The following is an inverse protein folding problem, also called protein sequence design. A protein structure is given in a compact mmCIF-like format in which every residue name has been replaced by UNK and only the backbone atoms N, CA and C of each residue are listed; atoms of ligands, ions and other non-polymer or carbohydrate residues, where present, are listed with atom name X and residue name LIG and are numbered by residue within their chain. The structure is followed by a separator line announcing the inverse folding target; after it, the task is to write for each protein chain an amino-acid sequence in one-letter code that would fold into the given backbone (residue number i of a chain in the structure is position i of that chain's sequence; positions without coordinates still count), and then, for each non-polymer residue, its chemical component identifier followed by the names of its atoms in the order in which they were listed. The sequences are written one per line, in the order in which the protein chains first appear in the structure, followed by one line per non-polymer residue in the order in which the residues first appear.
data_IF_762043841695
#
_entry.id   IF_762043841695
#
_cell.length_a   1.000
_cell.length_b   1.000
_cell.length_c   1.000
_cell.angle_alpha   90.00
_cell.angle_beta   90.00
_cell.angle_gamma   90.00
#
_symmetry.space_group_name_H-M   'P 1'
#
loop_
_entity.id
_entity.type
_entity.pdbx_description
1 polymer ?
#
# COMPACT_ATOMS: atom_id res chain seq x y z
N UNK A 1 23.46 -10.27 0.69
CA UNK A 1 22.98 -10.68 -0.33
C UNK A 1 22.02 -9.11 -0.90
N UNK A 2 22.39 -9.02 -2.48
CA UNK A 2 22.29 -7.59 -2.96
C UNK A 2 21.19 -7.34 -3.19
N UNK A 3 20.97 -6.20 -1.89
CA UNK A 3 19.26 -5.19 -2.53
C UNK A 3 19.30 -5.41 -4.17
N UNK A 4 18.91 -5.80 -5.08
CA UNK A 4 18.83 -5.59 -6.51
C UNK A 4 18.11 -4.03 -6.89
N UNK A 5 18.83 -3.23 -7.22
CA UNK A 5 18.50 -1.98 -7.30
C UNK A 5 17.68 -1.26 -8.67
N UNK A 6 17.02 -2.69 -9.28
CA UNK A 6 16.40 -2.46 -10.49
C UNK A 6 14.92 -2.22 -9.62
N UNK A 7 14.58 -2.49 -8.48
CA UNK A 7 13.15 -2.24 -7.89
C UNK A 7 12.98 -0.48 -7.81
N UNK A 8 13.72 0.30 -7.29
CA UNK A 8 13.73 1.40 -6.92
C UNK A 8 12.92 2.69 -7.54
N UNK A 9 12.02 2.14 -8.78
CA UNK A 9 11.53 3.30 -9.34
C UNK A 9 10.18 3.09 -9.92
N UNK A 10 9.68 1.87 -9.52
CA UNK A 10 8.41 2.01 -9.35
C UNK A 10 7.20 2.37 -8.28
N UNK A 11 7.61 3.10 -7.14
CA UNK A 11 6.52 3.27 -6.32
C UNK A 11 6.80 4.60 -6.16
N UNK A 12 5.87 5.91 -6.04
CA UNK A 12 5.40 6.94 -6.28
C UNK A 12 6.88 8.09 -6.52
N UNK A 13 8.07 7.99 -7.00
CA UNK A 13 8.50 8.56 -8.41
C UNK A 13 7.80 8.26 -9.66
N UNK A 14 7.24 9.42 -10.09
CA UNK A 14 6.85 9.68 -11.59
C UNK A 14 8.51 10.32 -11.79
N UNK A 15 8.90 9.55 -12.46
CA UNK A 15 10.30 9.94 -13.68
C UNK A 15 9.58 10.60 -14.59
N UNK A 16 9.37 12.26 -14.35
CA UNK A 16 9.13 13.20 -15.24
C UNK A 16 10.47 13.45 -16.08
N UNK A 17 10.59 12.76 -17.50
CA UNK A 17 11.55 13.52 -18.34
C UNK A 17 11.98 14.60 -18.72
N UNK A 18 13.06 14.90 -18.20
CA UNK A 18 13.42 16.41 -18.11
C UNK A 18 13.16 16.87 -19.40
N UNK A 19 12.41 17.45 -20.07
CA UNK A 19 12.57 18.01 -21.49
C UNK A 19 10.97 17.89 -22.32
N UNK A 20 10.01 17.76 -21.36
CA UNK A 20 8.70 17.66 -21.89
C UNK A 20 8.15 18.44 -21.01
N UNK A 21 7.10 19.75 -21.46
CA UNK A 21 5.96 20.54 -20.73
C UNK A 21 4.38 19.70 -20.95
N UNK A 22 4.46 18.47 -21.16
CA UNK A 22 3.43 17.90 -21.13
C UNK A 22 2.69 17.36 -20.12
N UNK A 23 1.51 18.15 -20.03
CA UNK A 23 0.90 17.82 -18.86
C UNK A 23 -0.20 16.30 -18.63
N UNK A 24 1.19 15.66 -18.95
CA UNK A 24 0.15 14.41 -19.65
C UNK A 24 -0.59 13.57 -18.16
N UNK A 25 0.24 13.63 -16.96
CA UNK A 25 -0.39 13.27 -15.44
C UNK A 25 -0.72 13.82 -14.97
N UNK A 26 -1.61 15.01 -15.50
CA UNK A 26 -2.57 16.05 -14.92
C UNK A 26 -4.21 14.81 -14.58
N UNK A 27 -4.51 14.27 -13.53
CA UNK A 27 -5.80 13.50 -13.15
C UNK A 27 -5.45 12.20 -13.32
N UNK A 28 -4.29 11.81 -13.74
CA UNK A 28 -4.23 10.40 -13.61
C UNK A 28 -3.84 9.84 -12.17
N UNK A 29 -3.18 10.76 -11.27
CA UNK A 29 -2.81 10.13 -9.44
C UNK A 29 -3.76 10.59 -8.81
N UNK A 30 -4.12 10.32 -7.91
CA UNK A 30 -4.79 10.38 -6.74
C UNK A 30 -4.25 10.16 -5.04
N UNK A 31 -5.16 10.77 -4.54
CA UNK A 31 -4.36 9.78 -2.84
C UNK A 31 -5.16 8.78 -2.42
N UNK A 32 -4.59 8.12 -2.37
CA UNK A 32 -4.89 6.32 -1.80
C UNK A 32 -4.99 6.60 -0.20
N UNK A 33 -5.83 6.45 0.51
CA UNK A 33 -6.09 6.27 2.02
C UNK A 33 -5.26 4.37 2.31
N UNK A 34 -4.50 3.93 2.39
CA UNK A 34 -3.87 2.93 2.52
C UNK A 34 -5.30 1.95 3.44
N UNK A 35 -5.75 2.95 4.72
CA UNK A 35 -6.62 1.86 5.52
C UNK A 35 -7.79 2.91 4.80
N UNK A 36 -8.94 1.94 4.47
CA UNK A 36 -10.10 3.02 3.42
C UNK A 36 -10.74 4.00 4.15
N UNK A 37 -11.50 4.65 3.91
CA UNK A 37 -11.71 6.09 4.76
C UNK A 37 -13.45 5.52 5.23
N UNK A 38 -14.10 4.84 4.61
CA UNK A 38 -15.22 4.03 4.63
C UNK A 38 -15.12 3.16 6.47
N UNK A 39 -14.20 2.70 6.59
CA UNK A 39 -14.07 2.51 7.66
C UNK A 39 -14.21 3.50 8.92
N UNK A 40 -13.83 4.43 8.76
CA UNK A 40 -13.75 5.15 9.95
C UNK A 40 -14.23 6.88 9.49
N UNK A 41 -15.46 6.41 8.91
CA UNK A 41 -16.09 7.61 8.62
C UNK A 41 -15.75 8.82 8.11
N UNK A 42 -14.59 9.22 7.51
CA UNK A 42 -13.77 9.58 7.32
C UNK A 42 -13.52 11.31 8.36
N UNK A 43 -13.23 10.25 9.46
CA UNK A 43 -12.85 11.12 10.65
C UNK A 43 -11.42 12.31 10.40
N UNK A 44 -11.39 13.00 11.05
CA UNK A 44 -10.25 13.44 11.47
C UNK A 44 -9.58 12.86 13.02
N UNK A 45 -8.37 13.13 12.77
CA UNK A 45 -6.97 13.50 11.93
C UNK A 45 -7.24 12.18 11.44
N UNK A 46 -8.28 11.32 11.20
CA UNK A 46 -7.14 9.77 10.33
C UNK A 46 -7.35 10.21 8.83
N UNK A 47 -8.09 10.73 8.50
CA UNK A 47 -8.61 11.40 7.22
C UNK A 47 -7.55 12.11 6.19
N UNK A 48 -6.46 12.83 7.16
CA UNK A 48 -5.34 13.57 6.80
C UNK A 48 -4.21 13.22 7.25
N UNK A 49 -3.88 12.23 8.02
CA UNK A 49 -2.70 11.52 8.90
C UNK A 49 -1.95 10.71 7.42
N UNK A 50 -0.69 11.47 7.12
CA UNK A 50 -0.04 11.28 6.07
C UNK A 50 0.59 9.95 6.23
N UNK A 51 0.99 9.28 7.62
CA UNK A 51 1.20 8.37 7.48
C UNK A 51 0.87 6.98 6.67
N UNK A 52 -0.51 7.11 6.33
CA UNK A 52 -1.30 6.10 5.36
C UNK A 52 -1.73 6.29 4.26
N UNK A 53 -1.30 7.89 3.78
CA UNK A 53 -1.67 8.09 2.57
C UNK A 53 -0.51 8.23 1.47
N UNK A 54 -0.67 7.84 0.33
CA UNK A 54 -0.39 7.61 -0.46
C UNK A 54 -0.43 7.96 -2.39
N UNK A 55 0.10 8.26 -2.91
CA UNK A 55 -0.12 8.85 -4.63
C UNK A 55 -0.11 7.34 -4.97
N UNK A 56 -1.09 7.43 -5.92
CA UNK A 56 -2.00 6.53 -6.77
C UNK A 56 -2.38 6.41 -8.04
N UNK A 57 -2.17 5.61 -9.04
CA UNK A 57 -2.73 5.79 -10.16
C UNK A 57 -4.03 5.46 -10.29
N UNK A 58 -4.80 6.55 -10.33
CA UNK A 58 -6.32 7.01 -9.78
C UNK A 58 -7.31 5.42 -10.67
N UNK A 59 -7.14 5.15 -11.71
CA UNK A 59 -7.35 3.29 -12.12
C UNK A 59 -7.45 2.14 -11.34
N UNK A 60 -6.02 2.27 -10.81
CA UNK A 60 -5.91 1.09 -9.26
C UNK A 60 -6.49 1.79 -8.15
N UNK A 61 -6.42 2.71 -7.37
CA UNK A 61 -6.76 3.50 -6.83
C UNK A 61 -8.59 3.04 -6.78
N UNK A 62 -9.41 3.67 -7.61
CA UNK A 62 -10.59 3.02 -7.97
C UNK A 62 -10.81 1.55 -7.74
N UNK A 63 -9.99 0.98 -8.69
CA UNK A 63 -10.36 -0.26 -8.68
C UNK A 63 -9.51 -1.26 -6.90
N UNK A 64 -8.85 -0.84 -6.66
CA UNK A 64 -8.76 -0.98 -5.32
C UNK A 64 -10.02 -1.21 -4.38
N UNK A 65 -10.55 0.14 -4.13
CA UNK A 65 -11.83 0.10 -4.01
C UNK A 65 -11.58 0.30 -2.20
N UNK A 66 -12.17 -0.59 -1.49
CA UNK A 66 -12.24 -1.05 0.07
C UNK A 66 -11.83 -2.37 -0.08
N UNK A 67 -11.39 -3.16 -0.80
CA UNK A 67 -11.35 -4.17 -0.70
C UNK A 67 -9.96 -4.30 0.22
N UNK A 68 -9.95 -5.89 0.88
CA UNK A 68 -8.57 -6.20 1.92
C UNK A 68 -7.65 -6.76 0.96
N UNK A 69 -6.30 -6.29 1.71
CA UNK A 69 -5.32 -6.62 1.38
C UNK A 69 -5.35 -8.20 1.24
N UNK A 70 -4.36 -8.92 -0.02
CA UNK A 70 -4.27 -10.46 0.06
C UNK A 70 -2.76 -10.85 -0.82
N UNK A 71 -2.66 -11.90 -0.34
CA UNK A 71 -1.90 -12.30 -1.90
C UNK A 71 -2.67 -13.52 -2.95
N UNK A 72 -2.26 -12.85 -4.30
CA UNK A 72 -3.61 -13.78 -5.24
C UNK A 72 -2.98 -14.91 -6.03
N UNK A 73 -2.69 -16.01 -6.23
CA UNK A 73 -2.43 -17.07 -7.18
C UNK A 73 -2.67 -16.38 -8.63
N UNK A 74 -1.12 -16.17 -9.46
CA UNK A 74 -1.59 -15.87 -10.59
C UNK A 74 -2.86 -16.34 -11.79
N UNK A 75 -3.21 -17.68 -11.25
CA UNK A 75 -4.10 -18.24 -12.05
C UNK A 75 -5.59 -17.36 -12.00
N UNK A 76 -5.54 -17.06 -10.52
CA UNK A 76 -6.96 -16.44 -10.08
C UNK A 76 -7.24 -14.83 -10.12
N UNK A 77 -6.05 -14.43 -11.05
CA UNK A 77 -6.21 -12.83 -11.06
C UNK A 77 -7.16 -12.41 -12.19
N UNK A 78 -7.89 -11.62 -12.26
CA UNK A 78 -9.14 -11.11 -12.70
C UNK A 78 -8.68 -10.22 -13.43
N UNK A 79 -8.17 -8.82 -12.97
CA UNK A 79 -7.40 -8.09 -13.84
C UNK A 79 -5.98 -7.91 -12.97
N UNK A 80 -5.36 -7.43 -14.07
CA UNK A 80 -3.37 -6.74 -13.66
C UNK A 80 -3.99 -5.27 -13.76
N UNK A 81 -2.72 -4.82 -12.84
CA UNK A 81 -2.90 -2.81 -12.83
C UNK A 81 -1.05 -2.64 -13.17
N UNK A 82 -0.40 -1.41 -13.66
CA UNK A 82 0.86 -1.11 -13.59
C UNK A 82 0.91 0.16 -14.36
N UNK A 83 0.78 0.89 -13.88
CA UNK A 83 0.57 2.39 -14.28
C UNK A 83 -0.91 2.81 -15.04
N UNK A 84 -1.09 3.33 -15.75
CA UNK A 84 -1.94 3.53 -16.47
C UNK A 84 -2.33 2.37 -17.30
N UNK A 85 -2.04 1.29 -17.31
CA UNK A 85 -1.82 0.05 -18.10
C UNK A 85 -3.40 -1.12 -17.25
N UNK A 86 -3.96 -1.60 -17.84
CA UNK A 86 -5.02 -2.83 -17.40
C UNK A 86 -5.12 -3.66 -17.85
N UNK A 87 -5.16 -5.02 -17.58
CA UNK A 87 -4.89 -6.28 -18.47
C UNK A 87 -5.52 -6.88 -17.72
N UNK A 88 -6.07 -7.70 -18.43
CA UNK A 88 -7.41 -9.39 -18.25
C UNK A 88 -6.65 -10.12 -18.56
N UNK A 89 -4.76 -10.18 -19.45
CA UNK A 89 -4.00 -11.30 -19.60
C UNK A 89 -2.89 -10.88 -18.56
N UNK A 90 -2.31 -12.28 -18.28
CA UNK A 90 -1.29 -12.36 -17.62
C UNK A 90 -0.01 -11.45 -17.90
N UNK A 91 0.41 -10.30 -17.76
CA UNK A 91 1.95 -10.03 -18.27
C UNK A 91 2.60 -10.95 -18.68
N UNK A 92 4.22 -10.62 -19.91
CA UNK A 92 4.87 -11.91 -19.64
C UNK A 92 5.81 -11.87 -18.79
N UNK A 93 6.31 -10.59 -18.12
CA UNK A 93 7.34 -10.75 -17.78
C UNK A 93 7.78 -9.29 -16.36
N UNK A 94 7.79 -9.45 -15.11
CA UNK A 94 8.19 -8.19 -14.39
C UNK A 94 6.91 -8.34 -13.60
N UNK A 95 6.14 -9.60 -13.15
CA UNK A 95 4.99 -9.61 -12.67
C UNK A 95 4.76 -8.67 -11.28
N UNK A 96 6.11 -8.99 -10.79
CA UNK A 96 5.96 -8.52 -9.21
C UNK A 96 5.67 -6.77 -9.54
N UNK A 97 5.97 -5.82 -10.47
CA UNK A 97 5.17 -4.32 -10.62
C UNK A 97 3.74 -4.54 -10.44
N UNK A 98 2.71 -5.82 -10.95
CA UNK A 98 1.78 -5.76 -11.01
C UNK A 98 1.17 -5.82 -9.88
N UNK A 99 0.08 -4.88 -9.93
CA UNK A 99 -1.41 -4.97 -8.64
C UNK A 99 -2.28 -5.77 -9.75
N UNK A 100 -2.91 -6.82 -8.81
CA UNK A 100 -3.69 -7.74 -9.26
C UNK A 100 -5.30 -7.48 -8.23
N UNK A 101 -6.19 -7.51 -9.19
CA UNK A 101 -7.68 -8.21 -8.01
C UNK A 101 -8.04 -9.46 -8.39
N UNK A 102 -8.78 -10.01 -7.60
CA UNK A 102 -9.54 -11.32 -8.04
C UNK A 102 -10.95 -11.04 -7.29
N UNK A 103 -11.63 -11.54 -8.20
CA UNK A 103 -12.73 -11.80 -7.96
C UNK A 103 -13.89 -12.75 -7.25
N UNK A 104 -13.99 -12.80 -6.64
CA UNK A 104 -15.06 -13.91 -5.93
C UNK A 104 -15.16 -14.52 -4.59
N UNK A 105 -14.41 -14.00 -3.50
CA UNK A 105 -13.91 -15.44 -2.38
C UNK A 105 -14.57 -14.72 -1.60
N UNK A 106 -15.39 -14.04 -0.93
CA UNK A 106 -16.05 -13.34 -0.10
C UNK A 106 -17.53 -13.30 0.32
N UNK A 107 -18.36 -13.40 0.77
CA UNK A 107 -20.08 -12.72 1.25
C UNK A 107 -19.78 -11.37 1.47
N UNK A 108 -18.70 -10.89 1.87
CA UNK A 108 -18.53 -9.46 2.31
C UNK A 108 -18.01 -8.64 1.24
N UNK A 109 -16.93 -9.50 -0.03
CA UNK A 109 -16.31 -8.75 -0.43
C UNK A 109 -16.22 -9.66 -1.60
N UNK A 110 -16.66 -8.59 -2.51
CA UNK A 110 -16.84 -9.17 -4.06
C UNK A 110 -15.38 -9.60 -4.63
N UNK A 111 -14.18 -8.57 -4.64
CA UNK A 111 -13.22 -8.05 -4.74
C UNK A 111 -11.94 -8.18 -3.83
N UNK A 112 -10.86 -8.66 -4.35
CA UNK A 112 -9.85 -8.91 -3.26
C UNK A 112 -8.73 -7.86 -3.77
N UNK A 113 -7.70 -7.59 -2.97
CA UNK A 113 -6.61 -6.45 -3.64
C UNK A 113 -4.77 -7.00 -3.46
N UNK A 114 -4.45 -7.29 -4.08
CA UNK A 114 -3.11 -7.20 -4.38
C UNK A 114 -2.30 -6.57 -4.70
N UNK A 115 -1.41 -5.92 -3.43
CA UNK A 115 -0.54 -4.82 -4.42
C UNK A 115 1.20 -5.47 -5.25
N UNK A 116 1.76 -4.46 -5.94
CA UNK A 116 2.63 -5.00 -6.26
C UNK A 116 3.62 -5.14 -5.22
N UNK A 117 4.84 -5.84 -5.64
CA UNK A 117 5.67 -6.57 -4.54
C UNK A 117 5.97 -5.39 -3.82
N UNK A 118 6.85 -4.26 -4.26
CA UNK A 118 7.57 -3.27 -3.65
C UNK A 118 6.69 -2.63 -2.33
N UNK A 119 5.22 -2.36 -3.25
CA UNK A 119 4.59 -1.80 -2.05
C UNK A 119 4.34 -2.38 -0.56
N UNK A 120 4.72 -3.92 -0.65
CA UNK A 120 3.87 -4.81 0.18
C UNK A 120 4.15 -4.22 2.02
N UNK A 121 5.74 -4.11 1.39
CA UNK A 121 6.05 -3.32 3.61
C UNK A 121 6.04 -2.44 4.11
N UNK A 122 5.25 -1.18 2.95
CA UNK A 122 4.96 0.34 3.16
C UNK A 122 3.83 -0.10 3.19
N UNK A 123 3.15 -0.72 2.85
CA UNK A 123 1.79 -0.94 3.21
C UNK A 123 1.42 -1.64 4.16
N UNK A 124 2.04 -2.43 4.24
CA UNK A 124 1.82 -3.13 6.12
C UNK A 124 2.16 -2.07 7.13
N UNK A 125 3.19 -1.59 7.15
CA UNK A 125 3.66 -0.76 8.23
C UNK A 125 2.49 0.61 8.19
N UNK A 126 2.05 1.13 7.24
CA UNK A 126 0.83 2.05 7.31
C UNK A 126 -0.14 1.39 7.99
N UNK A 127 -0.70 0.25 7.56
CA UNK A 127 -1.80 -0.33 8.03
C UNK A 127 -1.46 -0.60 9.81
N UNK A 128 -0.12 -0.98 10.42
CA UNK A 128 0.11 -1.29 11.47
C UNK A 128 -0.07 -0.15 11.84
N UNK A 129 0.45 0.84 11.67
CA UNK A 129 0.95 2.20 12.13
C UNK A 129 -0.58 2.88 12.33
N UNK A 130 -1.30 3.08 11.77
CA UNK A 130 -2.85 3.45 11.75
C UNK A 130 -3.52 2.71 12.83
N UNK A 131 -3.28 0.91 12.90
CA UNK A 131 -4.50 0.84 13.99
C UNK A 131 -3.78 0.82 15.62
N UNK A 132 -2.42 0.78 15.37
CA UNK A 132 -1.72 1.29 16.65
C UNK A 132 -2.06 3.03 17.18
N UNK A 133 -2.16 3.70 15.96
CA UNK A 133 -2.36 5.27 16.64
C UNK A 133 -3.98 5.05 16.81
N UNK A 134 -4.95 4.50 16.22
CA UNK A 134 -6.17 4.82 16.37
C UNK A 134 -6.61 3.72 16.46
N UNK A 135 -6.26 2.71 18.55
CA UNK A 135 -6.53 1.60 18.72
C UNK A 135 -8.34 1.44 18.69
N UNK A 136 -9.04 2.70 19.06
CA UNK A 136 -10.25 2.44 19.03
C UNK A 136 -11.07 1.96 17.52
N UNK A 137 -10.18 1.88 16.59
CA UNK A 137 -10.68 1.20 15.06
C UNK A 137 -9.86 -0.51 15.04
N UNK A 138 -9.28 -0.76 16.17
CA UNK A 138 -8.57 -2.00 15.25
C UNK A 138 -9.62 -3.47 15.33
N UNK A 139 -10.68 -3.26 15.50
CA UNK A 139 -11.80 -4.50 15.53
C UNK A 139 -11.89 -4.17 13.99
N UNK A 140 -11.32 -3.25 13.27
CA UNK A 140 -11.62 -3.11 11.57
C UNK A 140 -10.25 -4.10 11.11
N UNK A 141 -9.01 -3.61 11.16
CA UNK A 141 -7.78 -4.80 10.84
C UNK A 141 -8.21 -5.74 9.95
N UNK A 142 -8.91 -6.45 10.29
CA UNK A 142 -9.75 -7.62 9.54
C UNK A 142 -10.31 -7.15 8.29
N UNK A 143 -10.47 -6.34 8.16
CA UNK A 143 -11.48 -5.52 6.79
C UNK A 143 -10.32 -4.99 5.92
N UNK A 144 -9.17 -4.60 6.45
CA UNK A 144 -8.00 -3.98 5.50
C UNK A 144 -7.34 -5.55 5.24
N UNK A 145 -6.55 -6.35 6.24
CA UNK A 145 -6.30 -7.01 5.47
C UNK A 145 -5.55 -8.68 7.10
N UNK A 146 -5.03 -9.67 6.38
CA UNK A 146 -4.88 -10.20 7.83
C UNK A 146 -3.74 -9.96 8.43
N UNK A 147 -3.63 -10.28 9.51
CA UNK A 147 -2.65 -9.43 10.50
C UNK A 147 -0.90 -10.25 10.29
N UNK A 148 -1.17 -11.61 10.10
CA UNK A 148 -0.50 -12.40 9.55
C UNK A 148 -0.04 -11.79 7.89
N UNK A 149 -0.52 -11.28 7.19
CA UNK A 149 0.14 -11.17 5.89
C UNK A 149 0.87 -10.08 6.18
N UNK A 150 0.55 -8.91 6.86
CA UNK A 150 1.51 -7.73 7.29
C UNK A 150 2.65 -7.98 8.20
N UNK A 151 2.84 -8.71 8.58
CA UNK A 151 3.79 -8.68 9.58
C UNK A 151 4.68 -9.87 8.63
N UNK A 152 4.52 -11.13 7.47
CA UNK A 152 4.98 -11.31 6.93
C UNK A 152 5.40 -10.38 5.89
N UNK A 153 4.56 -9.41 5.12
CA UNK A 153 5.15 -8.78 4.59
C UNK A 153 6.25 -7.60 5.09
N UNK A 154 6.25 -6.89 5.99
CA UNK A 154 6.88 -6.32 7.25
C UNK A 154 8.46 -6.81 6.80
N UNK A 155 8.53 -8.37 7.41
CA UNK A 155 9.31 -9.26 7.29
C UNK A 155 10.62 -9.19 5.56
N UNK A 156 9.48 -9.51 5.18
CA UNK A 156 10.24 -9.86 3.65
C UNK A 156 10.55 -8.56 2.96
N UNK A 157 10.18 -7.66 2.83
CA UNK A 157 10.32 -6.09 2.59
C UNK A 157 10.14 -4.72 3.37
N UNK A 158 11.63 -4.76 4.47
CA UNK A 158 12.01 -3.66 5.24
C UNK A 158 11.94 -2.37 4.75
N UNK A 159 11.89 -1.50 5.44
CA UNK A 159 12.07 0.21 4.91
C UNK A 159 13.42 -0.04 3.77
N UNK A 160 12.93 0.97 3.01
CA UNK A 160 14.18 1.69 2.28
C UNK A 160 14.21 2.63 2.83
N UNK A 161 15.61 3.22 1.97
CA UNK A 161 15.87 4.99 1.87
C UNK A 161 15.16 5.82 1.56
N UNK A 162 14.00 5.64 0.70
CA UNK A 162 13.29 6.19 0.53
C UNK A 162 11.65 6.51 1.52
N UNK A 163 11.65 5.01 2.37
CA UNK A 163 10.56 5.11 3.10
C UNK A 163 11.18 6.02 4.04
N UNK A 164 12.36 5.91 4.65
CA UNK A 164 12.71 6.50 5.40
C UNK A 164 13.15 8.20 5.50
N UNK A 165 13.01 8.58 4.56
CA UNK A 165 13.54 9.98 3.66
C UNK A 165 11.76 10.48 3.78
N UNK A 166 10.60 9.88 3.34
CA UNK A 166 9.70 10.10 3.76
C UNK A 166 8.54 10.37 5.13
N UNK A 167 9.37 9.58 5.97
CA UNK A 167 9.24 9.53 7.64
C UNK A 167 9.87 10.73 7.96
N UNK A 168 10.80 11.40 7.45
CA UNK A 168 11.38 12.27 7.94
C UNK A 168 11.03 13.84 7.90
N UNK A 169 10.13 13.89 6.61
CA UNK A 169 9.36 14.74 5.70
C UNK A 169 7.88 14.68 6.47
N UNK A 170 7.68 13.95 6.83
CA UNK A 170 6.18 13.42 7.60
C UNK A 170 6.36 13.89 8.64
N UNK A 171 7.32 14.06 9.72
CA UNK A 171 8.07 14.49 10.96
C UNK A 171 7.84 15.60 11.00
N UNK A 172 8.61 16.34 9.93
CA UNK A 172 8.66 18.05 9.58
C UNK A 172 7.59 18.43 9.41
N UNK A 173 6.18 17.32 8.24
CA UNK A 173 4.58 18.24 8.29
C UNK A 173 3.39 17.93 9.03
N UNK A 174 3.66 16.89 9.99
CA UNK A 174 2.78 16.64 10.62
C UNK A 174 3.52 16.32 12.56
N UNK A 175 4.87 16.59 12.92
CA UNK A 175 5.32 16.40 14.06
C UNK A 175 5.24 15.32 14.17
N UNK A 176 5.09 14.00 13.79
CA UNK A 176 5.19 13.00 14.94
C UNK A 176 5.83 11.93 13.12
N UNK A 177 6.22 10.53 13.77
CA UNK A 177 6.79 9.69 13.41
C UNK A 177 5.96 8.09 12.65
N UNK A 178 5.53 7.11 11.79
CA UNK A 178 5.53 6.12 11.71
C UNK A 178 6.94 5.48 12.66
N UNK A 179 6.60 4.57 13.97
CA UNK A 179 7.75 3.84 14.29
C UNK A 179 7.99 3.12 13.75
N UNK A 180 7.32 2.22 12.93
CA UNK A 180 7.31 0.67 12.40
C UNK A 180 8.23 1.09 10.97
N UNK A 181 8.34 2.37 10.37
CA UNK A 181 9.28 2.56 9.23
C UNK A 181 10.90 2.83 10.18
N UNK A 182 11.05 3.29 11.22
CA UNK A 182 12.42 3.86 11.72
C UNK A 182 12.47 2.35 12.68
N UNK A 183 11.88 1.81 13.11
CA UNK A 183 12.35 0.13 13.75
C UNK A 183 10.90 -0.40 13.29
N UNK A 184 11.16 -1.24 12.21
CA UNK A 184 10.09 -2.66 11.24
C UNK A 184 10.22 -3.77 12.29
N UNK A 185 10.90 -4.11 13.22
CA UNK A 185 10.63 -4.70 14.40
C UNK A 185 9.87 -4.67 15.73
N UNK A 186 9.17 -3.80 16.03
CA UNK A 186 8.38 -2.78 16.66
C UNK A 186 6.75 -3.60 15.68
N UNK A 187 7.45 -4.25 14.48
CA UNK A 187 5.70 -4.73 14.07
C UNK A 187 5.62 -5.85 14.94
N UNK A 188 6.10 -6.86 14.58
CA UNK A 188 6.33 -8.03 15.19
C UNK A 188 5.95 -8.06 17.16
N UNK A 189 6.44 -7.10 17.80
CA UNK A 189 6.38 -7.30 18.81
C UNK A 189 5.29 -6.62 19.36
N UNK A 190 4.72 -5.65 18.62
CA UNK A 190 3.21 -4.94 18.84
C UNK A 190 1.98 -6.08 18.60
N UNK A 191 2.16 -7.06 17.50
CA UNK A 191 0.70 -7.75 16.81
C UNK A 191 1.15 -9.14 17.03
N UNK A 192 2.09 -10.03 17.57
CA UNK A 192 1.87 -11.73 17.73
C UNK A 192 1.25 -11.95 18.11
N UNK A 193 0.93 -11.23 19.77
CA UNK A 193 -0.37 -11.55 20.79
C UNK A 193 -1.65 -11.90 19.74
N UNK A 194 -1.86 -10.99 18.64
CA UNK A 194 -2.84 -11.12 17.92
C UNK A 194 -3.52 -12.36 16.72
N UNK A 195 -2.24 -13.29 17.15
CA UNK A 195 -2.24 -14.55 16.64
C UNK A 195 -3.02 -15.93 16.77
#
# INVERSE_FOLDING_TARGET
MGCNDQYQHIDYQMHFPRGETNTYYNGQVNCEHTVPQSLFDKEEPMRSDVHHLRPAWKDANSARSNYPFTEIPDEDVYKWYYLDYIRTKQPAKDLDNWSRVLKGVKPDYQYEWEPHVVSRGTIARCVMYFFTMYEDYMYQLEKVGDINLFLKWNDAYPPSDWDMTRNDNAEEWQGNRNPFVDHPELCERAYQDML
#
